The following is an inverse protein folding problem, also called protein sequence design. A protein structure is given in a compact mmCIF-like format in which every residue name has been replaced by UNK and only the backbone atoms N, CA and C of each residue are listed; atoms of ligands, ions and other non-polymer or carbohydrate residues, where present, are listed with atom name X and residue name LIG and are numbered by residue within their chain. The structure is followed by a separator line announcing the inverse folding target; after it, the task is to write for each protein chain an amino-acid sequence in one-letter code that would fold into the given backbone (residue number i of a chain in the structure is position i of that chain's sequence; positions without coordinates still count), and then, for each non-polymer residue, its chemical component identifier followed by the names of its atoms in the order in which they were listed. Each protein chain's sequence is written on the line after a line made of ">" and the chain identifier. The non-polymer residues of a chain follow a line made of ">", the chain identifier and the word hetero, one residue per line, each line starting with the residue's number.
data_IF_128239475705
#
_entry.id   IF_128239475705
#
_cell.length_a   1.000
_cell.length_b   1.000
_cell.length_c   1.000
_cell.angle_alpha   90.00
_cell.angle_beta   90.00
_cell.angle_gamma   90.00
#
_symmetry.space_group_name_H-M   'P 1'
#
loop_
_entity.id
_entity.type
_entity.pdbx_description
1 polymer ?
#
# COMPACT_ATOMS: atom_id res chain seq x y z
N UNK A 1 35.72 -4.91 -12.86
CA UNK A 1 36.55 -4.17 -12.01
C UNK A 1 35.93 -5.43 -10.44
N UNK A 2 36.68 -5.77 -9.23
CA UNK A 2 35.87 -6.50 -7.95
C UNK A 2 35.33 -4.89 -7.69
N UNK A 3 34.26 -5.46 -6.63
CA UNK A 3 33.54 -4.64 -5.60
C UNK A 3 34.25 -4.54 -4.87
N UNK A 4 34.72 -3.18 -3.93
CA UNK A 4 35.56 -3.06 -2.81
C UNK A 4 35.86 -1.22 -2.28
N UNK A 5 34.81 -0.67 -2.74
CA UNK A 5 35.02 1.07 -2.38
C UNK A 5 34.31 1.37 -1.31
N UNK A 6 32.99 0.61 -0.70
CA UNK A 6 32.76 0.70 0.54
C UNK A 6 32.03 -0.19 1.75
N UNK A 7 32.94 -0.17 2.97
CA UNK A 7 33.05 -0.86 3.60
C UNK A 7 32.21 -0.48 5.27
N UNK A 8 31.41 -1.03 5.67
CA UNK A 8 30.86 -1.92 5.43
C UNK A 8 29.78 -1.70 4.60
N UNK A 9 29.26 -2.58 4.01
CA UNK A 9 28.05 -2.76 2.84
C UNK A 9 26.50 -2.65 3.73
N UNK A 10 25.83 -1.85 2.92
CA UNK A 10 24.79 -1.70 3.43
C UNK A 10 23.94 -0.24 2.72
N UNK A 11 23.66 0.67 3.77
CA UNK A 11 22.24 1.60 3.32
C UNK A 11 23.34 2.74 2.45
N UNK A 12 23.37 3.17 1.36
CA UNK A 12 24.34 4.60 1.06
C UNK A 12 23.62 5.58 0.48
N UNK A 13 22.38 5.38 0.10
CA UNK A 13 21.46 6.42 -0.57
C UNK A 13 20.43 6.89 1.02
N UNK A 14 19.89 7.94 0.60
CA UNK A 14 18.65 8.32 1.38
C UNK A 14 17.61 7.66 1.65
N UNK A 15 17.10 7.12 2.57
CA UNK A 15 15.59 6.26 2.33
C UNK A 15 14.81 7.18 2.68
N UNK A 16 14.09 7.08 2.07
CA UNK A 16 12.56 7.57 2.38
C UNK A 16 11.33 7.07 3.42
N UNK A 17 11.14 7.94 4.48
CA UNK A 17 10.26 7.86 5.31
C UNK A 17 9.24 8.79 4.83
N UNK A 18 8.49 7.81 5.10
CA UNK A 18 6.69 8.06 4.84
C UNK A 18 5.92 7.94 6.15
N UNK A 19 5.91 8.86 6.48
CA UNK A 19 5.14 9.16 8.18
C UNK A 19 3.59 8.66 8.09
N UNK A 20 3.03 8.97 7.41
CA UNK A 20 1.27 8.52 7.10
C UNK A 20 1.06 6.95 7.11
N UNK A 21 2.34 6.31 6.76
CA UNK A 21 1.85 4.86 6.83
C UNK A 21 3.19 4.48 7.81
N UNK A 22 3.85 5.06 8.41
CA UNK A 22 4.88 4.36 9.80
C UNK A 22 5.72 3.38 8.91
N UNK A 23 6.39 3.71 7.70
CA UNK A 23 7.40 2.86 6.68
C UNK A 23 8.67 3.85 6.66
N UNK A 24 9.94 3.05 6.67
CA UNK A 24 10.97 3.79 5.90
C UNK A 24 11.34 2.75 4.68
N UNK A 25 11.33 3.15 3.47
CA UNK A 25 11.91 2.67 2.64
C UNK A 25 13.12 3.21 1.99
N UNK A 26 14.15 1.66 1.77
CA UNK A 26 15.50 1.97 1.57
C UNK A 26 16.13 1.25 0.77
N UNK A 27 17.01 1.48 0.38
CA UNK A 27 18.10 0.73 -0.93
C UNK A 27 19.42 -0.09 0.36
N UNK A 28 19.85 -1.22 -0.19
CA UNK A 28 20.50 -1.32 0.82
C UNK A 28 21.44 -2.58 0.06
N UNK A 29 22.54 -2.62 0.06
CA UNK A 29 23.60 -3.58 -0.48
C UNK A 29 23.55 -4.48 0.62
N UNK A 30 23.12 -5.78 -0.19
CA UNK A 30 23.18 -7.02 0.93
C UNK A 30 24.06 -8.33 0.34
N UNK A 31 24.83 -8.53 1.58
CA UNK A 31 25.85 -9.56 1.02
C UNK A 31 25.20 -10.66 0.61
N UNK A 32 25.33 -11.95 -0.12
CA UNK A 32 24.25 -13.28 -0.70
C UNK A 32 25.35 -13.91 -0.35
N UNK A 33 25.72 -15.22 -0.63
CA UNK A 33 26.70 -16.47 -1.06
C UNK A 33 26.96 -16.43 -2.24
N UNK A 34 26.11 -15.69 -3.11
CA UNK A 34 26.92 -15.07 -4.82
C UNK A 34 27.25 -13.91 -4.96
N UNK A 35 27.94 -13.46 -4.23
CA UNK A 35 28.20 -11.50 -4.37
C UNK A 35 27.02 -11.02 -3.46
N UNK A 36 27.11 -9.52 -2.99
CA UNK A 36 26.52 -8.24 -3.22
C UNK A 36 25.19 -8.23 -3.79
N UNK A 37 23.81 -8.05 -3.28
CA UNK A 37 22.93 -7.64 -4.28
C UNK A 37 22.58 -6.36 -3.94
N UNK A 38 21.97 -5.32 -4.29
CA UNK A 38 21.26 -4.15 -3.92
C UNK A 38 19.57 -4.75 -4.01
N UNK A 39 18.67 -4.71 -3.15
CA UNK A 39 17.49 -4.82 -2.42
C UNK A 39 17.06 -3.75 -1.98
N UNK A 40 15.45 -3.49 -2.44
CA UNK A 40 14.91 -2.31 -1.55
C UNK A 40 13.68 -2.70 -0.71
N UNK A 41 13.97 -2.67 0.55
CA UNK A 41 13.53 -3.04 1.78
C UNK A 41 12.13 -2.06 2.02
N UNK A 42 11.07 -2.26 3.01
CA UNK A 42 10.02 -1.23 3.46
C UNK A 42 10.33 -1.78 4.96
N UNK A 43 10.77 -1.09 6.21
CA UNK A 43 10.79 -1.03 7.42
C UNK A 43 10.08 -0.57 8.17
N UNK A 44 9.13 -1.15 8.96
CA UNK A 44 8.29 -0.82 10.25
C UNK A 44 8.98 0.63 11.09
N UNK A 45 8.23 1.82 10.73
CA UNK A 45 9.35 3.44 11.74
C UNK A 45 9.33 2.57 13.64
N UNK A 46 8.11 1.30 13.77
CA UNK A 46 7.91 1.29 15.30
C UNK A 46 9.45 0.66 15.56
N UNK A 47 9.79 -0.32 15.00
CA UNK A 47 10.45 -1.40 15.30
C UNK A 47 11.31 -2.29 14.25
N UNK A 48 11.59 -1.48 13.02
CA UNK A 48 12.62 -2.02 11.86
C UNK A 48 12.45 -3.77 11.46
N UNK A 49 10.98 -4.07 12.06
CA UNK A 49 10.45 -5.00 11.24
C UNK A 49 10.22 -4.58 9.85
N UNK A 50 10.40 -6.09 8.81
CA UNK A 50 10.10 -6.31 7.30
C UNK A 50 8.43 -6.85 7.12
N UNK A 51 7.83 -6.40 6.71
CA UNK A 51 6.34 -6.66 6.32
C UNK A 51 6.40 -7.54 4.85
N UNK A 52 6.46 -8.87 4.60
CA UNK A 52 6.27 -9.14 3.16
C UNK A 52 5.09 -9.88 3.12
N UNK A 53 4.68 -10.01 1.98
CA UNK A 53 3.21 -11.06 1.69
C UNK A 53 3.66 -12.53 1.02
N UNK A 54 3.18 -13.40 0.69
CA UNK A 54 3.78 -14.97 0.02
C UNK A 54 2.60 -15.28 -0.72
N UNK A 55 3.00 -16.10 -1.48
CA UNK A 55 1.96 -16.67 -2.41
C UNK A 55 1.78 -18.07 -2.67
N UNK A 56 1.30 -19.16 -3.12
CA UNK A 56 0.67 -20.41 -3.45
C UNK A 56 1.56 -21.62 -2.47
N UNK A 57 1.63 -22.20 -2.23
CA UNK A 57 2.08 -23.31 -1.45
C UNK A 57 2.10 -24.98 -2.08
N UNK A 58 1.27 -24.73 -2.85
CA UNK A 58 0.60 -26.28 -3.73
C UNK A 58 1.20 -27.98 -3.18
N UNK A 59 -0.22 -28.43 -3.38
CA UNK A 59 0.11 -29.65 -2.63
C UNK A 59 0.49 -29.56 -1.32
N UNK A 60 0.18 -28.49 -0.66
CA UNK A 60 0.58 -28.38 1.01
C UNK A 60 -0.39 -29.50 1.89
N UNK A 61 -0.64 -30.54 2.66
CA UNK A 61 -1.46 -31.13 3.30
C UNK A 61 -1.58 -29.89 4.49
N UNK A 62 -0.89 -29.30 5.30
CA UNK A 62 -1.26 -28.59 6.28
C UNK A 62 -0.54 -26.89 5.87
N UNK A 63 -1.08 -25.86 6.24
CA UNK A 63 -0.70 -24.42 5.93
C UNK A 63 0.85 -24.40 6.12
N UNK A 64 1.52 -23.92 5.07
CA UNK A 64 3.10 -23.86 4.88
C UNK A 64 3.45 -22.94 4.78
N UNK A 65 2.98 -21.79 5.25
CA UNK A 65 3.62 -20.03 5.06
C UNK A 65 2.87 -19.61 3.85
N UNK A 66 2.09 -20.53 3.15
CA UNK A 66 1.82 -19.54 1.90
C UNK A 66 0.17 -18.54 2.07
N UNK A 67 -0.15 -17.89 0.91
CA UNK A 67 -1.22 -16.93 1.13
C UNK A 67 -0.85 -16.29 2.17
N UNK A 68 0.22 -15.21 2.36
CA UNK A 68 0.28 -14.91 4.33
C UNK A 68 0.61 -13.85 3.78
N UNK A 69 0.40 -13.25 4.71
CA UNK A 69 1.33 -11.67 5.71
C UNK A 69 2.52 -11.97 6.90
N UNK A 70 3.52 -11.77 6.57
CA UNK A 70 4.36 -12.02 8.07
C UNK A 70 4.43 -10.53 8.43
N UNK A 71 5.12 -10.21 9.50
CA UNK A 71 6.02 -9.83 10.65
C UNK A 71 7.07 -10.46 10.53
N UNK A 72 8.76 -9.89 9.90
CA UNK A 72 9.43 -10.53 10.26
C UNK A 72 10.58 -9.42 10.91
N UNK A 73 11.23 -9.62 11.99
CA UNK A 73 12.27 -9.51 12.73
C UNK A 73 13.57 -8.83 11.70
N UNK A 74 14.29 -7.68 12.17
CA UNK A 74 15.34 -7.84 11.50
C UNK A 74 16.28 -8.88 11.17
N UNK A 75 16.21 -10.05 12.24
CA UNK A 75 17.03 -11.19 12.07
C UNK A 75 16.28 -11.72 10.94
N UNK A 76 15.15 -11.36 10.21
CA UNK A 76 14.78 -12.73 9.15
C UNK A 76 14.16 -14.04 9.91
N UNK A 77 14.00 -13.80 11.52
CA UNK A 77 13.15 -14.74 11.89
C UNK A 77 11.77 -15.54 11.19
N UNK A 78 11.46 -16.17 10.97
CA UNK A 78 9.62 -16.44 11.19
C UNK A 78 9.19 -16.83 12.28
N UNK A 79 8.18 -15.76 12.66
CA UNK A 79 7.26 -16.48 14.02
C UNK A 79 6.54 -17.25 14.78
N UNK A 80 5.60 -18.06 13.85
CA UNK A 80 4.89 -18.51 14.68
C UNK A 80 3.71 -18.12 15.60
N UNK A 81 4.21 -16.95 16.33
CA UNK A 81 3.08 -16.18 17.11
C UNK A 81 2.20 -15.80 15.96
N UNK A 82 0.52 -15.80 16.07
CA UNK A 82 -0.21 -15.15 15.81
C UNK A 82 -0.80 -13.80 15.50
N UNK A 83 0.05 -13.19 16.44
CA UNK A 83 0.34 -11.67 16.09
C UNK A 83 1.38 -11.09 15.02
N UNK A 84 1.97 -12.24 14.53
CA UNK A 84 2.79 -11.59 13.44
C UNK A 84 2.97 -12.60 11.99
N UNK A 85 1.95 -13.25 11.95
CA UNK A 85 1.24 -13.73 10.46
C UNK A 85 -0.14 -13.72 10.30
N UNK A 86 -0.86 -13.49 8.99
CA UNK A 86 -2.22 -13.58 8.68
C UNK A 86 -2.60 -14.47 7.52
N UNK A 87 -3.60 -15.31 7.52
CA UNK A 87 -3.86 -16.20 6.28
C UNK A 87 -5.24 -16.05 6.50
N UNK A 88 -5.70 -16.08 5.34
CA UNK A 88 -7.00 -16.30 4.87
C UNK A 88 -7.99 -17.61 5.13
N UNK A 89 -8.79 -17.50 5.66
CA UNK A 89 -9.45 -19.28 6.11
C UNK A 89 -9.42 -20.21 4.86
N UNK A 90 -9.93 -19.02 3.95
CA UNK A 90 -9.90 -20.61 2.07
C UNK A 90 -8.52 -20.45 1.88
N UNK A 91 -7.01 -20.36 2.35
CA UNK A 91 -6.03 -20.26 2.09
C UNK A 91 -5.74 -21.39 1.12
N UNK A 92 -6.18 -22.48 1.06
CA UNK A 92 -5.87 -24.06 0.61
C UNK A 92 -6.67 -23.67 -1.01
N UNK A 93 -7.80 -23.25 -0.96
CA UNK A 93 -8.59 -23.00 -1.71
C UNK A 93 -7.81 -21.91 -2.90
N UNK A 94 -7.15 -20.41 -2.22
CA UNK A 94 -6.54 -20.31 -3.06
C UNK A 94 -5.06 -20.40 -3.84
N UNK A 95 -4.43 -21.58 -2.75
CA UNK A 95 -3.41 -22.12 -3.36
C UNK A 95 -3.72 -22.78 -4.60
N UNK A 96 -4.69 -23.64 -4.21
CA UNK A 96 -5.40 -25.01 -5.48
C UNK A 96 -6.13 -24.11 -6.93
N UNK A 97 -5.93 -22.62 -6.99
CA UNK A 97 -6.65 -21.61 -8.03
C UNK A 97 -6.18 -21.05 -8.68
N UNK A 98 -4.60 -20.45 -7.87
CA UNK A 98 -3.58 -19.35 -8.09
C UNK A 98 -3.86 -18.17 -7.89
N UNK A 99 -4.48 -17.98 -6.91
CA UNK A 99 -5.71 -16.57 -6.35
C UNK A 99 -4.72 -16.27 -5.20
N UNK A 100 -3.57 -16.00 -5.38
CA UNK A 100 -2.55 -15.84 -4.52
C UNK A 100 -2.79 -14.37 -3.71
N UNK A 101 -2.41 -14.05 -2.57
CA UNK A 101 -2.37 -12.97 -1.57
C UNK A 101 -1.30 -12.31 -1.77
N UNK A 102 0.11 -12.54 -1.85
CA UNK A 102 0.98 -12.25 -2.91
C UNK A 102 1.01 -11.55 -3.98
N UNK A 103 0.09 -11.86 -4.69
CA UNK A 103 0.11 -10.33 -6.13
C UNK A 103 0.04 -8.90 -5.76
N UNK A 104 -0.51 -8.71 -4.38
CA UNK A 104 0.68 -7.21 -3.95
C UNK A 104 1.18 -7.00 -3.14
N UNK A 105 1.83 -5.85 -2.99
CA UNK A 105 2.44 -5.89 -1.32
C UNK A 105 1.40 -5.63 -0.05
N UNK A 106 1.29 -6.08 0.84
CA UNK A 106 0.42 -5.65 2.11
C UNK A 106 1.13 -3.98 2.70
N UNK A 107 0.31 -3.04 2.60
CA UNK A 107 0.57 -2.10 2.79
C UNK A 107 -0.29 -1.35 4.45
N UNK A 108 0.98 -0.97 5.34
CA UNK A 108 0.81 -0.53 6.90
C UNK A 108 0.33 0.76 6.47
N UNK A 109 -0.90 1.30 7.33
CA UNK A 109 -1.03 2.95 7.68
C UNK A 109 -1.88 2.52 9.02
N UNK A 110 -1.72 4.15 9.19
CA UNK A 110 -3.02 4.28 10.57
C UNK A 110 -4.44 5.63 9.94
N UNK A 111 -5.07 5.39 10.68
CA UNK A 111 -6.56 5.62 10.79
C UNK A 111 -7.56 5.66 11.51
N UNK A 112 -7.52 7.09 12.48
CA UNK A 112 -8.51 7.14 13.46
C UNK A 112 -8.13 6.95 14.76
N UNK A 113 -6.89 6.87 14.93
CA UNK A 113 -6.13 6.16 16.06
C UNK A 113 -5.45 4.74 16.02
N UNK A 114 -6.11 3.96 14.96
CA UNK A 114 -5.53 2.54 14.57
C UNK A 114 -4.35 2.59 13.58
N UNK A 115 -3.42 1.74 14.45
CA UNK A 115 -2.21 1.03 12.98
C UNK A 115 -3.30 -0.17 12.27
N UNK A 116 -3.26 -0.17 10.99
CA UNK A 116 -3.70 -1.26 10.00
C UNK A 116 -2.87 -1.66 8.95
N UNK A 117 -3.60 -2.85 8.84
CA UNK A 117 -2.36 -3.74 7.66
C UNK A 117 -3.50 -4.07 6.38
N UNK A 118 -3.39 -3.30 5.20
CA UNK A 118 -4.09 -4.01 4.23
C UNK A 118 -3.71 -4.91 2.94
N UNK A 119 -3.77 -5.89 2.99
CA UNK A 119 -3.33 -6.83 1.74
C UNK A 119 -5.04 -7.14 0.50
N UNK A 120 -4.40 -6.65 -0.47
CA UNK A 120 -4.82 -7.65 -1.92
C UNK A 120 -4.49 -8.41 -2.51
N UNK A 121 -5.85 -9.39 -2.63
CA UNK A 121 -5.47 -10.64 -3.34
C UNK A 121 -5.74 -10.13 -4.56
N UNK A 122 -5.00 -11.48 -5.25
CA UNK A 122 -5.42 -12.06 -6.76
C UNK A 122 -7.43 -12.67 -6.44
N UNK A 123 -7.14 -13.01 -5.54
CA UNK A 123 -8.79 -13.80 -4.96
C UNK A 123 -9.97 -12.64 -5.28
N UNK A 124 -9.45 -11.53 -5.56
CA UNK A 124 -10.35 -9.81 -5.56
C UNK A 124 -10.37 -9.19 -4.65
N UNK A 125 -10.14 -10.14 -2.88
CA UNK A 125 -10.44 -9.27 -2.04
C UNK A 125 -9.45 -8.34 -1.04
N UNK A 126 -9.85 -7.39 -0.10
CA UNK A 126 -9.17 -6.56 0.26
C UNK A 126 -9.39 -7.54 1.86
N UNK A 127 -8.55 -7.21 2.30
CA UNK A 127 -8.42 -7.66 3.76
C UNK A 127 -7.75 -7.24 5.08
N UNK A 128 -8.44 -6.68 5.67
CA UNK A 128 -8.03 -5.15 6.51
C UNK A 128 -7.70 -6.26 7.95
N UNK A 129 -6.23 -5.82 8.24
CA UNK A 129 -5.92 -6.53 9.95
C UNK A 129 -5.74 -5.59 11.05
N UNK A 130 -5.56 -5.65 11.68
CA UNK A 130 -4.57 -4.89 13.18
C UNK A 130 -3.21 -5.52 12.71
N UNK A 131 -2.56 -4.19 12.25
CA UNK A 131 -1.17 -4.45 12.83
C UNK A 131 -0.24 -4.71 13.76
N UNK A 132 -0.85 -4.50 15.16
CA UNK A 132 -0.51 -4.97 15.86
C UNK A 132 -0.83 -6.09 16.59
N UNK A 133 -1.66 -6.52 15.57
CA UNK A 133 -1.46 -8.25 15.79
C UNK A 133 -2.68 -8.96 15.13
N UNK A 134 -1.56 -9.42 14.10
CA UNK A 134 -2.18 -9.78 12.18
C UNK A 134 -2.79 -11.06 12.54
N UNK A 135 -3.30 -11.55 13.40
CA UNK A 135 -4.50 -12.45 14.10
C UNK A 135 -4.25 -14.00 13.81
N UNK A 136 -3.40 -14.27 13.08
CA UNK A 136 -3.13 -15.71 12.34
C UNK A 136 -3.61 -16.26 11.29
N UNK A 137 -4.78 -17.43 11.36
CA UNK A 137 -5.67 -17.84 9.94
C UNK A 137 -7.04 -17.31 10.34
N UNK A 138 -7.72 -16.24 9.36
CA UNK A 138 -9.29 -16.24 9.76
C UNK A 138 -9.08 -15.22 10.51
N UNK A 139 -7.89 -14.48 10.88
CA UNK A 139 -8.23 -13.15 12.22
C UNK A 139 -7.73 -12.27 11.74
N UNK A 140 -8.46 -11.18 10.55
CA UNK A 140 -8.81 -10.28 9.67
C UNK A 140 -9.91 -9.54 10.60
N UNK A 141 -9.72 -8.01 10.51
CA UNK A 141 -11.12 -7.17 11.08
C UNK A 141 -12.07 -7.21 10.04
N UNK A 142 -11.71 -6.95 8.86
CA UNK A 142 -12.34 -7.13 7.53
C UNK A 142 -12.44 -7.95 6.66
N UNK A 143 -12.72 -8.24 5.59
CA UNK A 143 -13.05 -8.98 4.56
C UNK A 143 -13.68 -8.38 3.62
N UNK A 144 -13.30 -7.78 2.24
CA UNK A 144 -14.25 -7.51 1.33
C UNK A 144 -14.01 -7.60 -0.27
N UNK A 145 -14.99 -8.01 -1.35
CA UNK A 145 -14.74 -8.12 -2.56
C UNK A 145 -14.85 -6.74 -3.21
N UNK A 146 -13.70 -6.55 -3.24
CA UNK A 146 -13.04 -5.07 -4.24
C UNK A 146 -13.15 -4.77 -5.61
N UNK A 147 -12.86 -6.07 -6.05
CA UNK A 147 -12.70 -6.28 -7.86
C UNK A 147 -13.14 -7.08 -8.67
N UNK A 148 -13.71 -7.39 -9.92
CA UNK A 148 -13.94 -7.99 -10.55
C UNK A 148 -13.09 -8.82 -11.28
N UNK A 149 -11.58 -8.64 -11.38
CA UNK A 149 -10.50 -9.22 -11.35
C UNK A 149 -9.62 -9.39 -10.54
N UNK A 150 -8.50 -10.33 -11.34
CA UNK A 150 -7.53 -10.45 -10.00
C UNK A 150 -6.76 -9.35 -9.97
N UNK A 151 -6.42 -9.05 -8.47
CA UNK A 151 -5.37 -7.84 -8.55
C UNK A 151 -4.18 -7.97 -8.48
N UNK A 152 -3.34 -7.32 -9.55
CA UNK A 152 -2.06 -7.53 -9.24
C UNK A 152 -1.44 -6.27 -10.03
N UNK A 153 -0.81 -5.60 -8.77
CA UNK A 153 -1.01 -4.35 -8.53
C UNK A 153 -0.04 -3.84 -7.17
N UNK A 154 0.63 -2.62 -7.46
CA UNK A 154 1.33 -1.57 -6.64
C UNK A 154 0.07 -0.75 -6.18
N UNK A 155 -0.97 -0.78 -4.79
CA UNK A 155 -1.54 0.23 -4.54
C UNK A 155 -0.78 1.32 -3.85
N UNK A 156 -1.46 2.09 -3.73
CA UNK A 156 -0.93 3.44 -2.62
C UNK A 156 -1.71 3.81 -1.76
N UNK A 157 -1.60 4.75 -0.62
CA UNK A 157 -2.66 5.00 0.26
C UNK A 157 -2.58 6.75 0.69
N UNK A 158 -3.26 7.10 0.67
CA UNK A 158 -3.35 8.52 1.06
C UNK A 158 -4.15 8.84 2.34
N UNK A 159 -4.12 9.73 3.62
CA UNK A 159 -5.07 10.10 4.46
C UNK A 159 -5.95 11.17 3.94
N UNK A 160 -7.27 11.21 4.35
CA UNK A 160 -7.84 11.95 3.83
C UNK A 160 -9.40 12.11 5.47
N UNK A 161 -8.80 13.52 6.57
CA UNK A 161 -8.92 13.89 7.41
C UNK A 161 -8.98 12.04 8.64
N UNK A 162 -9.88 11.56 9.55
CA UNK A 162 -9.21 10.58 9.66
C UNK A 162 -9.49 9.25 9.09
N UNK A 163 -9.89 8.80 7.80
CA UNK A 163 -10.06 8.09 6.78
C UNK A 163 -8.53 7.59 6.20
N UNK A 164 -8.47 6.58 5.51
CA UNK A 164 -7.88 5.91 4.83
C UNK A 164 -8.35 5.53 3.53
N UNK A 165 -7.18 6.31 2.60
CA UNK A 165 -8.25 5.98 1.24
C UNK A 165 -6.67 5.14 0.27
N UNK A 166 -7.00 4.30 -0.56
CA UNK A 166 -6.35 3.12 -1.05
C UNK A 166 -6.67 3.18 -2.55
N UNK A 167 -5.58 3.57 -3.30
CA UNK A 167 -6.00 3.53 -4.96
C UNK A 167 -5.15 2.20 -5.55
N UNK A 168 -5.45 1.80 -5.96
CA UNK A 168 -4.73 0.19 -7.12
C UNK A 168 -5.46 0.22 -8.18
N UNK A 169 -4.89 -0.14 -9.25
CA UNK A 169 -5.23 -0.80 -10.76
C UNK A 169 -5.85 -1.57 -10.63
N UNK A 170 -7.32 -1.47 -10.26
CA UNK A 170 -8.38 -3.00 -10.93
C UNK A 170 -9.38 -2.72 -11.01
N UNK A 171 -10.46 -3.27 -12.07
CA UNK A 171 -12.09 -3.25 -11.84
C UNK A 171 -11.98 -3.11 -10.95
N UNK A 172 -13.48 -2.52 -10.32
CA UNK A 172 -13.90 -2.45 -8.78
C UNK A 172 -14.95 -3.00 -8.58
N UNK A 173 -15.02 -3.95 -7.66
CA UNK A 173 -16.77 -4.65 -7.82
C UNK A 173 -17.52 -3.74 -7.64
N UNK A 174 -17.75 -2.57 -7.06
CA UNK A 174 -18.63 -1.08 -7.16
C UNK A 174 -18.80 -0.57 -7.57
N UNK A 175 -18.09 -0.57 -8.99
CA UNK A 175 -17.76 0.55 -9.74
C UNK A 175 -18.83 0.93 -10.93
N UNK A 176 -19.25 1.87 -11.63
CA UNK A 176 -20.34 2.03 -13.18
C UNK A 176 -19.41 2.07 -14.07
N UNK A 177 -20.05 1.61 -15.10
CA UNK A 177 -20.32 0.59 -15.39
C UNK A 177 -19.33 -0.58 -15.43
N UNK A 178 -19.64 -1.69 -15.31
CA UNK A 178 -18.59 -2.86 -15.56
C UNK A 178 -17.89 -3.21 -16.47
N UNK A 179 -16.60 -3.42 -17.18
CA UNK A 179 -16.07 -3.72 -17.91
C UNK A 179 -14.95 -2.69 -18.77
N UNK A 180 -14.58 -2.04 -17.94
CA UNK A 180 -13.27 -1.49 -18.73
C UNK A 180 -12.05 -2.33 -17.81
N UNK A 181 -11.13 -3.19 -18.74
CA UNK A 181 -10.11 -3.97 -18.28
C UNK A 181 -9.04 -3.11 -17.57
N UNK A 182 -9.02 -1.77 -17.88
CA UNK A 182 -8.26 -1.01 -16.98
C UNK A 182 -8.95 0.15 -16.25
N UNK A 183 -8.95 0.12 -15.07
CA UNK A 183 -9.94 1.00 -13.87
C UNK A 183 -8.83 1.44 -12.97
N UNK A 184 -8.79 2.85 -12.36
CA UNK A 184 -8.73 3.43 -11.13
C UNK A 184 -9.13 2.57 -10.04
N UNK A 185 -9.40 2.05 -9.07
CA UNK A 185 -10.43 1.69 -8.04
C UNK A 185 -10.36 2.28 -6.37
N UNK A 186 -10.74 3.36 -5.94
CA UNK A 186 -10.11 3.93 -5.16
C UNK A 186 -11.45 3.56 -3.36
N UNK A 187 -10.79 2.57 -2.80
CA UNK A 187 -11.14 2.41 -1.47
C UNK A 187 -11.42 3.44 -0.37
N UNK A 188 -12.13 3.51 0.60
CA UNK A 188 -12.10 4.68 1.45
C UNK A 188 -12.97 3.39 2.80
N UNK A 189 -11.15 3.14 3.64
CA UNK A 189 -10.95 2.66 4.97
C UNK A 189 -11.60 3.96 6.27
N UNK A 190 -12.66 4.07 6.52
CA UNK A 190 -13.49 4.59 7.58
C UNK A 190 -12.91 4.14 8.80
N UNK A 191 -12.64 5.00 9.79
CA UNK A 191 -12.28 4.96 10.57
C UNK A 191 -13.60 4.18 11.86
N UNK A 192 -13.37 3.25 12.54
CA UNK A 192 -14.43 3.32 13.83
C UNK A 192 -13.70 1.75 14.00
N UNK A 193 -14.89 1.45 15.08
CA UNK A 193 -14.59 0.21 15.79
C UNK A 193 -15.50 -0.65 15.36
N UNK A 194 -15.54 -1.81 15.30
CA UNK A 194 -14.87 -1.90 13.53
C UNK A 194 -14.40 -1.14 12.70
N UNK A 195 -13.36 -0.51 11.96
CA UNK A 195 -13.26 -0.13 10.79
C UNK A 195 -13.87 -0.64 9.39
N UNK A 196 -14.21 0.02 8.67
CA UNK A 196 -15.36 -0.09 7.51
C UNK A 196 -14.26 -0.03 6.00
N UNK A 197 -14.78 -1.08 5.08
CA UNK A 197 -14.07 -0.80 3.78
C UNK A 197 -15.40 -0.54 2.83
N UNK A 198 -15.31 0.64 1.98
CA UNK A 198 -16.23 0.63 0.96
C UNK A 198 -15.44 1.51 -0.59
N UNK A 199 -16.05 1.31 -1.80
CA UNK A 199 -15.34 2.18 -2.72
C UNK A 199 -15.78 3.28 -2.23
N UNK A 200 -14.73 4.44 -2.28
CA UNK A 200 -15.21 5.49 -2.79
C UNK A 200 -15.19 6.08 -3.80
N UNK A 201 -14.21 5.87 -4.79
CA UNK A 201 -14.67 6.40 -6.14
C UNK A 201 -13.98 5.58 -7.20
N UNK A 202 -13.82 5.43 -8.28
CA UNK A 202 -13.68 5.08 -9.38
C UNK A 202 -13.36 5.54 -10.39
N UNK A 203 -12.18 5.85 -11.61
CA UNK A 203 -11.64 6.48 -12.54
C UNK A 203 -11.04 5.63 -13.59
N UNK A 204 -11.76 5.81 -14.59
CA UNK A 204 -11.26 5.22 -15.96
C UNK A 204 -9.49 5.40 -16.60
N UNK A 205 -9.13 4.20 -16.47
CA UNK A 205 -7.68 4.78 -16.90
C UNK A 205 -7.46 4.08 -18.44
N UNK A 206 -6.76 4.38 -18.93
CA UNK A 206 -5.68 3.78 -20.31
C UNK A 206 -4.41 3.01 -19.91
N UNK A 207 -4.58 1.82 -20.11
CA UNK A 207 -2.65 1.09 -20.27
C UNK A 207 -2.75 -0.12 -18.31
N UNK A 208 -1.68 0.01 -18.13
CA UNK A 208 -1.39 -0.22 -16.65
C UNK A 208 -0.15 0.72 -16.35
N UNK A 209 -0.54 0.24 -15.12
CA UNK A 209 0.85 1.06 -14.02
C UNK A 209 -0.20 0.62 -12.63
N UNK A 210 1.15 1.46 -11.70
CA UNK A 210 0.82 1.53 -10.24
C UNK A 210 0.31 2.76 -10.24
N UNK A 211 -0.15 2.87 -9.37
CA UNK A 211 -1.15 3.82 -8.76
C UNK A 211 -0.03 5.18 -7.78
N UNK A 212 -0.33 6.27 -8.04
CA UNK A 212 0.66 7.25 -7.17
C UNK A 212 0.17 8.14 -6.70
N UNK A 213 0.40 9.02 -5.67
CA UNK A 213 -0.10 9.85 -4.97
C UNK A 213 1.07 11.13 -5.04
N UNK A 214 0.61 11.72 -5.20
CA UNK A 214 1.51 13.40 -4.97
C UNK A 214 0.68 14.29 -4.88
N UNK A 215 1.26 14.87 -3.63
CA UNK A 215 0.64 16.63 -3.27
C UNK A 215 1.36 17.74 -4.03
N UNK A 216 0.39 18.37 -4.82
CA UNK A 216 0.31 19.76 -5.43
C UNK A 216 0.63 20.82 -4.68
N UNK A 217 2.11 20.90 -3.49
CA UNK A 217 2.11 22.17 -2.89
C UNK A 217 2.13 22.96 -4.45
N UNK A 218 1.26 23.99 -4.33
CA UNK A 218 0.83 25.04 -4.99
C UNK A 218 2.41 26.21 -4.53
N UNK A 219 3.44 25.93 -5.21
CA UNK A 219 4.98 26.81 -4.90
C UNK A 219 4.21 27.88 -5.42
N UNK A 220 4.03 28.86 -4.08
CA UNK A 220 3.85 30.76 -4.06
C UNK A 220 5.67 30.83 -4.89
N UNK A 221 5.48 31.30 -5.89
CA UNK A 221 6.63 31.85 -6.19
C UNK A 221 6.77 33.56 -5.74
N UNK A 222 7.44 33.74 -4.58
CA UNK A 222 7.04 35.30 -3.83
C UNK A 222 8.23 35.76 -4.63
N UNK A 223 8.30 36.22 -6.52
CA UNK A 223 9.34 36.84 -6.50
C UNK A 223 9.43 38.39 -5.82
N UNK A 224 11.09 38.31 -5.06
CA UNK A 224 10.85 39.91 -4.94
C UNK A 224 11.60 40.66 -5.95
N UNK A 225 10.33 41.74 -6.55
CA UNK A 225 11.21 42.50 -7.31
C UNK A 225 11.92 43.66 -6.43
N UNK A 226 12.98 43.65 -7.10
CA UNK A 226 13.92 44.66 -6.50
C UNK A 226 13.64 46.00 -7.12
N UNK A 227 13.72 47.46 -6.26
CA UNK A 227 12.80 48.45 -5.80
C UNK A 227 12.81 49.55 -6.93
N UNK A 228 10.85 49.99 -6.79
CA UNK A 228 10.60 50.96 -6.76
C UNK A 228 9.08 51.12 -6.50
N UNK A 229 8.60 51.44 -5.67
CA UNK A 229 7.07 52.22 -5.79
C UNK A 229 5.62 51.28 -5.72
N UNK A 230 5.74 51.07 -4.37
CA UNK A 230 4.19 50.81 -4.27
C UNK A 230 4.06 49.46 -4.30
N UNK A 231 3.61 49.05 -2.59
CA UNK A 231 3.12 47.34 -2.19
C UNK A 231 1.38 47.42 -2.78
N UNK A 232 1.32 46.19 -4.04
CA UNK A 232 -0.39 46.20 -4.45
C UNK A 232 -0.01 44.68 -4.68
N UNK A 233 -0.95 44.22 -3.42
CA UNK A 233 -0.99 42.16 -4.00
C UNK A 233 -2.26 42.42 -4.29
N UNK A 234 -2.03 42.41 -5.78
CA UNK A 234 -3.06 42.09 -6.73
C UNK A 234 -3.03 40.54 -6.71
N UNK A 235 -4.74 39.79 -6.39
CA UNK A 235 -5.12 38.65 -6.86
C UNK A 235 -5.38 38.46 -7.50
N UNK A 236 -4.42 37.14 -7.99
CA UNK A 236 -4.27 36.43 -9.46
C UNK A 236 -5.84 35.50 -8.90
N UNK A 237 -6.64 35.25 -9.36
CA UNK A 237 -7.88 34.54 -9.53
C UNK A 237 -7.40 33.02 -9.16
N UNK A 238 -7.98 32.43 -7.64
CA UNK A 238 -7.57 30.97 -7.62
C UNK A 238 -9.21 30.82 -8.37
N UNK A 239 -9.38 29.57 -9.20
CA UNK A 239 -10.47 28.88 -9.80
C UNK A 239 -10.23 27.48 -8.73
N UNK A 240 -11.51 27.63 -7.53
CA UNK A 240 -11.81 26.58 -7.03
C UNK A 240 -12.26 25.68 -7.39
N UNK A 241 -11.83 24.53 -6.78
CA UNK A 241 -11.80 23.03 -7.13
C UNK A 241 -13.44 22.60 -7.13
N UNK A 242 -14.51 23.09 -7.39
CA UNK A 242 -15.73 22.57 -7.45
C UNK A 242 -16.58 23.06 -8.75
N UNK A 243 -15.32 22.38 -9.82
CA UNK A 243 -16.17 21.96 -11.67
C UNK A 243 -16.07 20.90 -11.77
N UNK A 244 -16.08 19.85 -10.34
CA UNK A 244 -16.52 18.19 -11.29
C UNK A 244 -17.68 18.38 -10.48
N UNK A 245 -17.84 17.96 -10.38
CA UNK A 245 -19.49 17.28 -10.19
C UNK A 245 -20.27 17.34 -11.54
N UNK A 246 -20.67 16.05 -11.91
CA UNK A 246 -21.23 15.95 -13.16
C UNK A 246 -23.10 16.19 -12.49
N UNK A 247 -23.64 17.22 -13.36
CA UNK A 247 -24.93 17.40 -13.25
C UNK A 247 -25.55 15.49 -13.43
N UNK A 248 -26.49 15.22 -12.39
CA UNK A 248 -27.35 14.28 -12.81
C UNK A 248 -28.57 14.51 -14.01
N UNK A 249 -28.86 13.74 -14.73
CA UNK A 249 -30.08 13.98 -15.43
C UNK A 249 -31.59 14.36 -14.71
#
# INVERSE_FOLDING_TARGET
>A
MPCGNINPLGITGTPVIDPATAAIYLDAAVERPNGPRHEVFALSLKDGAVLPATGNTFGAATWSDGEAVFRVGADLRRSENKSDYFAPSDWKTLDARDADLGGSNPFAGAGGGQALMLALGKDRKAYLLDRKSLGGIGGQLAAETVSELQIITSPVTYPVGNDIFVAFQAPGAHCPPPGRRYQLTVLKIAAGAPPTMTTAWCGALRGRGSAIVATVIPIRLCGCLAPKETIGCTRSAAIPASRYLPASP
#
